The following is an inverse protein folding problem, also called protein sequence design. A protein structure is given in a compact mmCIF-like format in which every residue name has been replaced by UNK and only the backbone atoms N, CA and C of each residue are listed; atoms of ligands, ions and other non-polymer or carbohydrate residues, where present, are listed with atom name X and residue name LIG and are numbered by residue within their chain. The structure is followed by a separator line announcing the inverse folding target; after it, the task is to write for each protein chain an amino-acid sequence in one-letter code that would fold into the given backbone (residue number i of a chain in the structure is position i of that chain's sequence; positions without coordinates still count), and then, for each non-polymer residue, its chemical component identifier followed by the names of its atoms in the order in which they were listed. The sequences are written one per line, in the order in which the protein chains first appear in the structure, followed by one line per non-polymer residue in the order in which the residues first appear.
data_IF_261851669840
#
_entry.id   IF_261851669840
#
_cell.length_a   1.000
_cell.length_b   1.000
_cell.length_c   1.000
_cell.angle_alpha   90.00
_cell.angle_beta   90.00
_cell.angle_gamma   90.00
#
_symmetry.space_group_name_H-M   'P 1'
#
loop_
_entity.id
_entity.type
_entity.pdbx_description
1 polymer ?
#
# COMPACT_ATOMS: atom_id res chain seq x y z
N UNK A 1 -3.90 3.74 -2.02
CA UNK A 1 -3.31 4.44 -3.15
C UNK A 1 -2.26 5.21 -2.90
N UNK A 2 -1.13 5.13 -4.36
CA UNK A 2 -0.05 5.47 -4.04
C UNK A 2 0.18 7.43 -4.38
N UNK A 3 0.70 8.38 -3.73
CA UNK A 3 0.65 9.84 -4.00
C UNK A 3 2.27 9.83 -3.99
N UNK A 4 2.63 10.82 -5.10
CA UNK A 4 3.72 11.10 -5.41
C UNK A 4 4.07 12.84 -4.49
N UNK A 5 4.93 12.95 -3.44
CA UNK A 5 5.04 13.65 -2.78
C UNK A 5 6.20 14.57 -3.01
N UNK A 6 7.13 14.60 -4.25
CA UNK A 6 8.31 15.57 -4.36
C UNK A 6 9.54 14.16 -5.38
N UNK A 7 10.16 14.90 -6.04
CA UNK A 7 11.20 14.15 -6.71
C UNK A 7 11.56 12.94 -6.43
N UNK A 8 11.43 11.73 -6.66
CA UNK A 8 11.34 10.44 -6.04
C UNK A 8 10.34 9.94 -4.88
N UNK A 9 10.04 10.74 -4.08
CA UNK A 9 9.44 10.99 -3.15
C UNK A 9 7.85 10.05 -3.02
N UNK A 10 7.62 9.47 -2.56
CA UNK A 10 6.37 8.66 -2.82
C UNK A 10 5.62 8.47 -1.10
N UNK A 11 4.19 8.64 -1.07
CA UNK A 11 3.77 8.13 0.12
C UNK A 11 2.07 7.17 -0.53
N UNK A 12 2.32 5.98 0.73
CA UNK A 12 0.79 5.97 0.64
C UNK A 12 -0.15 6.10 1.72
N UNK A 13 -1.67 5.98 0.90
CA UNK A 13 -3.06 6.70 1.26
C UNK A 13 -3.26 4.92 1.44
N UNK A 14 -4.65 4.69 2.19
CA UNK A 14 -5.68 3.78 1.87
C UNK A 14 -6.06 3.71 3.66
N UNK A 15 -6.14 2.25 3.89
CA UNK A 15 -7.17 2.24 5.66
C UNK A 15 -6.15 1.04 6.13
N UNK A 16 -6.02 1.15 7.49
CA UNK A 16 -5.63 -0.44 7.89
C UNK A 16 -6.48 -0.79 8.33
N UNK A 17 -5.68 -2.31 7.95
CA UNK A 17 -6.46 -3.51 8.16
C UNK A 17 -6.65 -3.71 9.54
N UNK A 18 -5.81 -4.00 10.91
CA UNK A 18 -6.37 -4.25 11.93
C UNK A 18 -7.33 -3.43 12.37
N UNK A 19 -8.01 -2.09 12.35
CA UNK A 19 -8.39 -1.41 12.96
C UNK A 19 -9.52 -0.41 12.18
N UNK A 20 -9.38 -0.38 10.71
CA UNK A 20 -9.62 0.41 9.86
C UNK A 20 -9.24 2.15 9.81
N UNK A 21 -8.49 2.27 10.35
CA UNK A 21 -8.06 3.72 10.38
C UNK A 21 -7.14 4.49 9.11
N UNK A 22 -7.71 5.15 8.95
CA UNK A 22 -7.15 5.88 7.61
C UNK A 22 -5.58 5.96 7.96
N UNK A 23 -4.82 5.28 7.22
CA UNK A 23 -3.44 5.19 6.92
C UNK A 23 -2.75 6.32 6.27
N UNK A 24 -1.61 6.74 6.49
CA UNK A 24 -0.58 7.39 5.36
C UNK A 24 0.85 7.23 5.85
N UNK A 25 1.55 6.78 5.13
CA UNK A 25 3.07 6.06 5.01
C UNK A 25 3.65 7.40 4.60
N UNK A 26 4.43 7.62 4.80
CA UNK A 26 5.22 9.08 3.94
C UNK A 26 6.33 8.37 2.99
N UNK A 27 6.65 7.16 3.35
CA UNK A 27 7.68 6.64 2.93
C UNK A 27 7.54 5.40 2.25
N UNK A 28 6.90 5.66 0.78
CA UNK A 28 6.51 4.36 0.04
C UNK A 28 8.06 4.37 -1.30
N UNK A 29 8.58 3.02 -1.46
CA UNK A 29 9.19 3.17 -1.99
C UNK A 29 9.24 2.51 -3.32
N UNK A 30 9.78 2.36 -4.31
CA UNK A 30 9.79 1.92 -5.54
C UNK A 30 9.57 0.47 -5.87
N UNK A 31 9.23 -0.39 -6.37
CA UNK A 31 9.90 -2.10 -6.34
C UNK A 31 9.28 -2.83 -7.64
N UNK A 32 10.18 -2.76 -8.85
CA UNK A 32 10.29 -3.43 -9.66
C UNK A 32 8.60 -2.36 -10.61
N UNK A 33 7.58 -2.71 -10.92
CA UNK A 33 6.30 -2.16 -11.41
C UNK A 33 5.46 -1.46 -10.72
N UNK A 34 5.98 -1.64 -9.21
CA UNK A 34 4.91 -1.12 -8.19
C UNK A 34 5.83 -0.50 -6.99
N UNK A 35 5.36 -0.50 -6.06
CA UNK A 35 5.55 -0.04 -4.55
C UNK A 35 5.86 -0.65 -3.54
N UNK A 36 6.04 -0.52 -2.55
CA UNK A 36 6.17 -0.86 -0.92
C UNK A 36 6.65 0.29 -0.01
N UNK A 37 5.60 0.07 0.72
CA UNK A 37 4.96 1.19 1.98
C UNK A 37 5.02 0.17 3.30
N UNK A 38 5.95 0.64 4.24
CA UNK A 38 5.89 -0.14 5.44
C UNK A 38 5.59 0.56 6.51
N UNK A 39 4.27 0.14 7.20
CA UNK A 39 4.01 1.19 8.51
C UNK A 39 4.40 0.67 9.68
N UNK A 40 5.45 1.60 10.05
CA UNK A 40 6.52 1.71 11.50
C UNK A 40 5.43 1.47 12.49
N UNK A 41 3.92 1.82 12.44
CA UNK A 41 3.68 1.95 14.11
C UNK A 41 3.11 -0.07 14.56
N UNK A 42 3.32 -1.03 13.27
CA UNK A 42 2.87 -2.25 13.47
C UNK A 42 3.57 -3.05 12.34
N UNK A 43 4.87 -2.53 11.80
CA UNK A 43 5.82 -3.25 11.03
C UNK A 43 4.25 -3.95 9.31
N UNK A 44 3.30 -3.74 9.11
CA UNK A 44 2.94 -4.07 8.29
C UNK A 44 2.80 -3.64 6.43
N UNK A 45 3.37 -4.25 6.04
CA UNK A 45 4.20 -4.30 4.39
C UNK A 45 2.91 -4.52 3.55
N UNK A 46 2.75 -3.29 2.66
CA UNK A 46 1.89 -2.77 1.86
C UNK A 46 2.61 -2.84 0.69
N UNK A 47 1.77 -3.84 -0.46
CA UNK A 47 2.93 -3.82 -1.83
C UNK A 47 1.73 -3.50 -2.50
N UNK A 48 1.79 -2.23 -3.77
CA UNK A 48 1.25 -1.56 -4.11
C UNK A 48 1.81 -2.07 -5.51
N UNK A 49 1.04 -2.78 -6.66
CA UNK A 49 1.61 -2.73 -7.54
C UNK A 49 0.64 -3.64 -8.94
N UNK A 50 0.76 -3.50 -10.20
CA UNK A 50 -0.40 -3.62 -11.31
C UNK A 50 -1.48 -5.39 -10.94
N UNK A 51 -0.87 -5.91 -10.02
CA UNK A 51 -1.41 -7.28 -9.54
C UNK A 51 -2.36 -6.79 -8.25
N UNK A 52 -2.40 -5.13 -7.98
CA UNK A 52 -3.20 -5.18 -6.73
C UNK A 52 -2.96 -4.62 -5.48
N UNK A 53 -3.25 -4.51 -4.56
CA UNK A 53 -2.68 -4.28 -3.44
C UNK A 53 -2.80 -5.59 -2.10
N UNK A 54 -1.20 -6.06 -2.00
CA UNK A 54 -1.41 -7.05 -0.62
C UNK A 54 -0.61 -6.51 0.37
N UNK A 55 -1.18 -6.68 1.48
CA UNK A 55 -0.80 -6.52 3.11
C UNK A 55 -0.27 -7.91 3.55
N UNK A 56 0.67 -7.38 3.67
CA UNK A 56 1.39 -8.47 4.93
C UNK A 56 1.81 -8.27 6.33
N UNK A 57 1.84 -8.97 6.99
CA UNK A 57 1.99 -8.79 8.38
C UNK A 57 2.45 -9.46 9.30
N UNK A 58 3.69 -9.66 9.88
CA UNK A 58 4.41 -11.08 10.48
C UNK A 58 4.55 -12.36 9.67
N UNK A 59 5.01 -11.90 8.06
CA UNK A 59 5.75 -12.40 7.63
C UNK A 59 3.68 -13.91 6.88
N UNK A 60 2.87 -13.03 7.30
CA UNK A 60 1.70 -13.54 6.16
C UNK A 60 0.71 -12.69 5.63
N UNK A 61 0.28 -13.59 5.10
CA UNK A 61 -0.83 -12.46 3.95
C UNK A 61 -1.70 -12.25 4.85
N UNK A 62 -2.29 -11.16 4.88
CA UNK A 62 -3.63 -10.69 5.87
C UNK A 62 -4.10 -10.00 4.97
N UNK A 63 -3.99 -9.38 3.79
CA UNK A 63 -5.30 -9.27 2.70
C UNK A 63 -4.36 -8.86 1.19
N UNK A 64 -5.36 -9.36 0.31
CA UNK A 64 -4.78 -9.38 -1.49
C UNK A 64 -6.25 -9.12 -1.85
N UNK A 65 -5.97 -7.77 -1.95
CA UNK A 65 -6.95 -7.10 -3.13
C UNK A 65 -6.73 -6.87 -4.59
N UNK A 66 -7.74 -7.61 -5.27
CA UNK A 66 -7.37 -7.32 -6.65
C UNK A 66 -7.09 -5.50 -7.17
N UNK A 67 -6.48 -5.56 -8.11
CA UNK A 67 -6.53 -3.88 -8.46
C UNK A 67 -7.53 -3.75 -8.61
N UNK A 68 -8.35 -2.15 -8.21
CA UNK A 68 -9.60 -1.62 -9.11
C UNK A 68 -9.72 -1.81 -10.14
N UNK A 69 -10.32 -2.57 -10.68
CA UNK A 69 -10.54 -2.09 -12.72
C UNK A 69 -11.87 -0.96 -12.47
N UNK A 70 -12.02 0.20 -12.31
CA UNK A 70 -12.67 1.13 -12.92
C UNK A 70 -13.02 1.03 -13.94
N UNK A 71 -14.03 -0.09 -13.77
CA UNK A 71 -15.60 -0.40 -15.03
C UNK A 71 -16.28 0.59 -14.73
N UNK A 72 -16.55 1.76 -15.52
CA UNK A 72 -17.06 2.84 -16.07
C UNK A 72 -18.33 2.35 -16.58
N UNK A 73 -19.32 3.23 -15.44
CA UNK A 73 -21.00 2.90 -15.90
C UNK A 73 -21.74 3.86 -15.30
#
# INVERSE_FOLDING_TARGET
MICQTGPDSYSYRGERLSDGANLQIPTAERSGNGFVAVNPADGARYEVGPDGLTIMSYGKVDSSEPPLEYGER
#
